data_IF_063689626521
#
_entry.id   IF_063689626521
#
_cell.length_a   1.000
_cell.length_b   1.000
_cell.length_c   1.000
_cell.angle_alpha   90.00
_cell.angle_beta   90.00
_cell.angle_gamma   90.00
#
_symmetry.space_group_name_H-M   'P 1'
#
loop_
_entity.id
_entity.type
_entity.pdbx_description
1 polymer ?
#
# COMPACT_ATOMS: atom_id res chain seq x y z
N UNK A 1 15.25 1.08 10.14
CA UNK A 1 14.62 -0.35 10.80
C UNK A 1 13.74 -0.24 10.01
N UNK A 2 13.39 -1.68 8.82
CA UNK A 2 12.32 -1.83 8.27
C UNK A 2 11.24 -2.38 8.66
N UNK A 3 10.27 -2.19 7.89
CA UNK A 3 8.99 -2.44 8.06
C UNK A 3 8.91 -3.71 7.42
N UNK A 4 7.42 -4.70 7.89
CA UNK A 4 7.44 -5.48 7.11
C UNK A 4 6.18 -5.28 6.19
N UNK A 5 5.85 -5.92 5.25
CA UNK A 5 4.73 -5.55 4.37
C UNK A 5 4.13 -6.71 4.34
N UNK A 6 2.54 -6.71 4.67
CA UNK A 6 1.72 -7.84 4.71
C UNK A 6 0.84 -7.58 3.63
N UNK A 7 -0.27 -8.24 2.93
CA UNK A 7 -1.15 -8.48 2.19
C UNK A 7 -1.99 -9.33 2.51
N UNK A 8 -3.16 -8.31 2.51
CA UNK A 8 -4.62 -8.90 3.29
C UNK A 8 -5.16 -9.55 1.51
N UNK A 9 -5.86 -10.29 1.84
CA UNK A 9 -6.54 -11.32 0.59
C UNK A 9 -7.21 -10.62 -0.53
N UNK A 10 -7.72 -9.51 0.09
CA UNK A 10 -8.24 -8.63 -1.18
C UNK A 10 -7.05 -8.18 -2.35
N UNK A 11 -6.31 -7.31 -1.20
CA UNK A 11 -4.88 -6.59 -2.49
C UNK A 11 -4.30 -8.05 -3.15
N UNK A 12 -4.53 -9.36 -2.31
CA UNK A 12 -3.82 -10.13 -3.37
C UNK A 12 -4.80 -10.53 -4.53
N UNK A 13 -5.91 -10.53 -4.21
CA UNK A 13 -6.88 -10.58 -5.27
C UNK A 13 -6.51 -9.78 -6.00
N UNK A 14 -6.51 -8.37 -5.86
CA UNK A 14 -6.07 -7.10 -6.80
C UNK A 14 -4.90 -7.17 -7.27
N UNK A 15 -3.85 -7.80 -7.05
CA UNK A 15 -2.17 -7.68 -7.91
C UNK A 15 -2.62 -8.86 -8.99
N UNK A 16 -3.07 -9.91 -8.29
CA UNK A 16 -3.35 -11.12 -9.73
C UNK A 16 -3.96 -10.99 -10.98
N UNK A 17 -5.21 -9.87 -10.76
CA UNK A 17 -5.37 -8.96 -11.89
C UNK A 17 -4.72 -8.84 -13.01
N UNK A 18 -3.55 -8.10 -12.42
CA UNK A 18 -2.76 -7.49 -12.89
C UNK A 18 -1.62 -7.86 -13.79
N UNK A 19 -0.77 -7.21 -14.46
CA UNK A 19 -0.08 -7.58 -15.21
C UNK A 19 1.45 -7.97 -15.21
N UNK A 20 2.09 -8.81 -14.54
CA UNK A 20 3.44 -8.85 -14.03
C UNK A 20 4.26 -8.24 -13.81
N UNK A 21 4.59 -7.27 -15.05
CA UNK A 21 5.41 -5.92 -14.64
C UNK A 21 4.97 -5.05 -13.64
N UNK A 22 3.55 -4.61 -13.83
CA UNK A 22 2.63 -4.36 -12.93
C UNK A 22 2.92 -4.26 -11.51
N UNK A 23 2.42 -6.02 -11.28
CA UNK A 23 3.00 -6.35 -9.74
C UNK A 23 3.94 -6.30 -9.60
N UNK A 24 5.39 -6.79 -9.83
CA UNK A 24 6.66 -6.58 -9.39
C UNK A 24 6.90 -4.77 -9.29
N UNK A 25 6.95 -3.89 -10.29
CA UNK A 25 6.79 -2.63 -10.03
C UNK A 25 6.31 -1.90 -8.19
N UNK A 26 5.38 -2.38 -8.56
CA UNK A 26 4.21 -2.42 -6.60
C UNK A 26 4.97 -3.26 -6.02
N UNK A 27 5.33 -4.40 -6.28
CA UNK A 27 6.20 -5.36 -5.11
C UNK A 27 7.49 -4.33 -4.73
N UNK A 28 8.03 -4.19 -5.80
CA UNK A 28 9.43 -3.59 -5.78
C UNK A 28 9.28 -2.11 -4.76
N UNK A 29 8.44 -1.31 -5.45
CA UNK A 29 7.78 -0.48 -4.46
C UNK A 29 7.54 0.02 -3.20
N UNK A 30 7.23 -1.10 -2.44
CA UNK A 30 6.10 -1.41 -1.18
C UNK A 30 8.00 -1.70 -0.49
N UNK A 31 8.92 -2.70 -1.20
CA UNK A 31 10.15 -3.09 -0.46
C UNK A 31 10.98 -1.91 -0.65
N UNK A 32 11.20 -1.31 -1.31
CA UNK A 32 12.47 -0.11 -1.51
C UNK A 32 11.65 1.41 -1.06
N UNK A 33 10.82 1.57 -0.72
CA UNK A 33 10.21 2.84 0.06
C UNK A 33 9.31 2.81 1.09
N UNK A 34 8.01 2.72 0.95
CA UNK A 34 7.75 2.91 2.59
C UNK A 34 8.53 2.08 3.65
N UNK A 35 8.85 0.66 2.71
CA UNK A 35 9.50 0.43 3.99
C UNK A 35 10.78 -0.32 4.26
N UNK A 36 11.48 0.73 4.01
CA UNK A 36 12.88 1.01 4.53
C UNK A 36 12.93 2.47 4.87
N UNK A 37 11.62 3.08 5.26
CA UNK A 37 11.95 4.42 5.80
C UNK A 37 11.67 4.30 7.24
N UNK A 38 11.99 5.22 8.40
CA UNK A 38 12.27 5.13 9.55
C UNK A 38 10.58 5.23 9.84
N UNK A 39 9.73 5.74 9.28
CA UNK A 39 7.68 5.65 9.37
C UNK A 39 6.96 5.66 7.81
N UNK A 40 6.56 5.13 7.51
CA UNK A 40 6.15 4.82 5.92
C UNK A 40 5.11 5.61 5.70
N UNK A 41 4.86 6.74 7.11
CA UNK A 41 3.77 7.68 6.40
C UNK A 41 4.78 9.38 6.20
N UNK A 42 6.05 9.29 5.79
CA UNK A 42 6.96 9.95 5.05
C UNK A 42 6.54 10.12 3.82
N UNK A 43 6.34 9.07 3.21
CA UNK A 43 5.72 9.07 1.70
C UNK A 43 4.06 8.89 2.03
N UNK A 44 3.50 9.29 0.14
CA UNK A 44 2.16 9.39 0.08
C UNK A 44 1.57 10.17 1.07
N UNK A 45 0.22 9.45 1.61
CA UNK A 45 -0.65 10.92 2.58
C UNK A 45 -1.92 9.67 3.14
N UNK A 46 -2.48 10.51 4.18
CA UNK A 46 -3.62 10.02 4.63
C UNK A 46 -4.69 9.99 3.97
N UNK A 47 -5.33 8.51 3.87
CA UNK A 47 -6.71 8.47 3.16
C UNK A 47 -7.87 9.33 3.87
N UNK A 48 -8.12 10.31 3.42
CA UNK A 48 -9.40 11.27 3.99
C UNK A 48 -10.77 10.33 4.34
N UNK A 49 -10.88 10.96 5.31
CA UNK A 49 -12.42 9.95 5.79
C UNK A 49 -11.81 9.37 6.84
N UNK A 50 -11.27 8.67 6.95
CA UNK A 50 -10.70 7.36 7.85
C UNK A 50 -10.69 7.40 9.16
N UNK A 51 -11.32 6.91 9.68
CA UNK A 51 -11.72 6.62 11.31
C UNK A 51 -11.78 5.75 12.02
N UNK A 52 -11.01 4.87 11.09
CA UNK A 52 -10.63 3.29 12.10
C UNK A 52 -9.40 3.17 12.01
N UNK A 53 -8.19 3.74 12.20
CA UNK A 53 -7.19 3.72 12.46
C UNK A 53 -5.84 4.24 11.12
N UNK A 54 -4.78 4.37 10.98
CA UNK A 54 -3.90 4.59 10.12
C UNK A 54 -4.05 4.42 8.52
N UNK A 55 -5.47 4.86 8.22
CA UNK A 55 -5.43 4.40 6.48
C UNK A 55 -4.61 5.19 5.52
N UNK A 56 -3.91 4.59 4.95
CA UNK A 56 -2.52 5.44 3.91
C UNK A 56 -2.48 5.04 2.34
N UNK A 57 -2.20 6.04 1.37
CA UNK A 57 -2.34 6.01 0.19
C UNK A 57 -0.91 6.41 -0.05
N UNK A 58 -0.76 5.56 -1.06
CA UNK A 58 0.87 5.12 -2.20
C UNK A 58 -0.22 5.23 -3.67
N UNK A 59 1.20 6.04 -4.29
CA UNK A 59 1.10 6.02 -5.76
C UNK A 59 2.09 5.72 -6.41
N UNK A 60 1.94 4.36 -7.36
CA UNK A 60 2.76 4.23 -7.87
C UNK A 60 2.33 4.05 -9.93
N UNK A 61 2.89 5.03 -10.32
CA UNK A 61 1.73 5.35 -11.85
C UNK A 61 0.48 5.54 -11.72
N UNK A 62 -0.08 4.84 -11.93
CA UNK A 62 -1.67 5.21 -12.54
C UNK A 62 -2.07 4.39 -11.15
N UNK A 63 -1.05 3.74 -10.20
CA UNK A 63 -1.89 2.49 -9.71
C UNK A 63 -2.24 3.39 -7.83
N UNK A 64 -3.02 3.16 -7.69
CA UNK A 64 -3.38 3.43 -5.59
C UNK A 64 -2.83 1.85 -4.99
N UNK A 65 -2.46 2.10 -4.29
CA UNK A 65 -2.24 1.42 -2.62
C UNK A 65 -2.71 1.55 -1.48
N UNK A 66 -4.20 1.09 -0.92
CA UNK A 66 -4.28 1.53 -0.16
C UNK A 66 -3.72 0.30 1.14
N UNK A 67 -3.07 1.27 2.13
CA UNK A 67 -2.74 0.45 3.20
C UNK A 67 -2.97 0.66 4.53
N UNK A 68 -3.03 0.14 5.43
CA UNK A 68 -3.03 0.33 6.78
C UNK A 68 -1.73 -0.19 7.65
N UNK A 69 -1.09 1.23 7.91
CA UNK A 69 0.31 1.46 8.98
C UNK A 69 0.21 1.00 10.33
N UNK A 70 0.74 -0.50 10.43
CA UNK A 70 0.42 -0.57 12.32
C UNK A 70 1.77 -0.08 13.01
N UNK A 71 1.77 0.83 13.09
CA UNK A 71 2.99 1.08 14.12
C UNK A 71 3.69 0.29 15.21
N UNK A 72 2.77 -0.60 16.26
CA UNK A 72 3.28 -1.14 17.13
C UNK A 72 3.63 -2.38 16.35
N UNK A 73 3.15 -3.13 15.18
CA UNK A 73 3.83 -4.22 15.00
C UNK A 73 4.72 -4.09 14.09
N UNK A 74 5.19 -2.91 13.53
CA UNK A 74 6.40 -2.61 12.51
C UNK A 74 5.78 -2.83 10.97
N UNK A 75 4.58 -2.83 11.03
CA UNK A 75 3.86 -3.65 9.35
C UNK A 75 3.20 -2.44 8.86
N UNK A 76 3.61 -2.22 7.54
CA UNK A 76 2.69 -1.73 6.00
C UNK A 76 1.77 -2.99 6.28
N UNK A 77 0.35 -2.96 6.18
CA UNK A 77 -0.44 -4.08 5.53
C UNK A 77 -1.20 -3.29 4.19
N UNK A 78 -1.42 -3.90 3.11
CA UNK A 78 -1.89 -3.38 1.84
C UNK A 78 -3.16 -4.44 1.91
N UNK A 79 -4.03 -2.84 1.58
CA UNK A 79 -5.67 -3.60 2.17
C UNK A 79 -5.80 -3.59 0.31
N UNK A 80 -5.74 -2.87 -0.49
CA UNK A 80 -6.13 -2.94 -2.13
C UNK A 80 -5.17 -2.08 -2.50
N UNK A 81 -5.28 -2.69 -3.89
CA UNK A 81 -4.58 -2.32 -4.71
C UNK A 81 -5.23 -1.91 -6.14
N UNK A 82 -5.28 -0.89 -6.86
CA UNK A 82 -5.91 -0.63 -8.24
C UNK A 82 -5.93 0.43 -8.77
N UNK A 83 -6.32 0.38 -9.87
CA UNK A 83 -6.57 1.59 -10.79
C UNK A 83 -7.08 2.95 -10.21
N UNK A 84 -6.31 4.13 -10.08
CA UNK A 84 -7.18 5.40 -9.77
C UNK A 84 -8.84 5.86 -9.64
N UNK A 85 -8.91 5.13 -10.77
CA UNK A 85 -10.36 5.49 -10.99
C UNK A 85 -11.47 3.84 -10.42
N UNK A 86 -10.79 2.80 -9.90
CA UNK A 86 -11.64 2.08 -9.14
C UNK A 86 -11.58 1.46 -7.89
N UNK A 87 -10.29 2.47 -7.13
CA UNK A 87 -9.93 1.98 -5.42
C UNK A 87 -11.18 2.89 -4.43
N UNK A 88 -11.37 4.03 -5.00
CA UNK A 88 -12.16 5.33 -4.30
C UNK A 88 -13.61 5.13 -4.87
N UNK A 89 -13.98 4.13 -5.32
CA UNK A 89 -15.40 3.79 -4.97
C UNK A 89 -15.99 3.46 -4.45
#
# INVERSE_FOLDING_TARGET
MAWAVEFDLDAVKDLKKLDKQVQAHILQFLRERPARLNSPSELGEALAGSKLGNYWKYHVADWRIICDLQDQRIVVRVLRVGNRREVYR
#
